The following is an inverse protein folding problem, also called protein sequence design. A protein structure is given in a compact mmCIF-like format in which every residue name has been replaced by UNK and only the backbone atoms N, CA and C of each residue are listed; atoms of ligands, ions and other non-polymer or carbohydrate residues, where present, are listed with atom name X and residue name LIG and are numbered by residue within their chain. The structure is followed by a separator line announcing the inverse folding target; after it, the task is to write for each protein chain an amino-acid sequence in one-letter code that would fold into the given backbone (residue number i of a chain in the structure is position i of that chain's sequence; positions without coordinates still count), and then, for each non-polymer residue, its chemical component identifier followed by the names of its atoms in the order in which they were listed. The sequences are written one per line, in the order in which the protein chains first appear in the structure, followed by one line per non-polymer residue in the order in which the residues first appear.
data_IF_090040071804
#
_entry.id   IF_090040071804
#
_cell.length_a   1.000
_cell.length_b   1.000
_cell.length_c   1.000
_cell.angle_alpha   90.00
_cell.angle_beta   90.00
_cell.angle_gamma   90.00
#
_symmetry.space_group_name_H-M   'P 1'
#
loop_
_entity.id
_entity.type
_entity.pdbx_description
1 polymer ?
#
# COMPACT_ATOMS: atom_id res chain seq x y z
N UNK A 1 -65.29 -23.54 -74.60
CA UNK A 1 -65.02 -23.95 -73.36
C UNK A 1 -63.48 -24.01 -72.43
N UNK A 2 -63.93 -23.66 -71.60
CA UNK A 2 -64.08 -22.58 -70.51
C UNK A 2 -64.06 -21.28 -69.44
N UNK A 3 -64.82 -20.48 -68.82
CA UNK A 3 -64.38 -19.77 -68.05
C UNK A 3 -63.79 -20.29 -66.79
N UNK A 4 -63.78 -19.60 -65.60
CA UNK A 4 -63.60 -18.11 -65.94
C UNK A 4 -62.32 -17.62 -64.42
N UNK A 5 -61.82 -16.42 -63.98
CA UNK A 5 -61.90 -16.13 -62.62
C UNK A 5 -60.24 -15.92 -61.73
N UNK A 6 -59.44 -15.76 -61.38
CA UNK A 6 -59.55 -14.11 -60.56
C UNK A 6 -57.93 -14.17 -59.73
N UNK A 7 -58.31 -12.71 -59.44
CA UNK A 7 -57.51 -12.05 -58.11
C UNK A 7 -55.67 -12.84 -57.70
N UNK A 8 -55.17 -11.92 -57.68
CA UNK A 8 -54.80 -11.29 -56.32
C UNK A 8 -53.19 -10.27 -55.79
N UNK A 9 -54.22 -9.56 -55.55
CA UNK A 9 -53.02 -8.00 -54.98
C UNK A 9 -51.58 -8.32 -54.54
N UNK A 10 -50.74 -8.03 -54.54
CA UNK A 10 -49.70 -7.83 -53.50
C UNK A 10 -49.11 -6.51 -53.34
N UNK A 11 -49.48 -6.24 -51.92
CA UNK A 11 -49.02 -4.69 -51.30
C UNK A 11 -47.46 -4.69 -51.38
N UNK A 12 -46.70 -4.23 -51.60
CA UNK A 12 -44.79 -4.24 -51.29
C UNK A 12 -45.21 -2.97 -50.29
N UNK A 13 -44.79 -3.31 -49.20
CA UNK A 13 -44.08 -2.35 -48.25
C UNK A 13 -43.16 -1.82 -48.09
N UNK A 14 -43.12 -0.22 -48.13
CA UNK A 14 -42.02 0.57 -47.96
C UNK A 14 -41.65 0.11 -46.54
N UNK A 15 -40.10 -0.17 -46.78
CA UNK A 15 -38.89 -0.34 -45.39
C UNK A 15 -38.65 0.77 -45.26
N UNK A 16 -38.77 1.64 -44.52
CA UNK A 16 -38.16 2.78 -43.44
C UNK A 16 -37.38 2.12 -42.54
N UNK A 17 -35.66 1.62 -43.12
CA UNK A 17 -34.96 1.50 -42.12
C UNK A 17 -34.39 2.84 -41.23
N UNK A 18 -34.49 2.49 -39.88
CA UNK A 18 -34.33 3.32 -38.91
C UNK A 18 -32.74 3.10 -38.60
N UNK A 19 -32.30 3.86 -39.03
CA UNK A 19 -30.54 3.55 -38.72
C UNK A 19 -30.43 4.14 -37.42
N UNK A 20 -30.73 3.10 -36.60
CA UNK A 20 -30.00 3.47 -34.80
C UNK A 20 -28.82 3.43 -34.72
N UNK A 21 -28.33 4.79 -34.27
CA UNK A 21 -26.87 5.24 -33.96
C UNK A 21 -26.53 4.24 -32.55
N UNK A 22 -26.03 3.34 -32.81
CA UNK A 22 -25.09 2.97 -31.80
C UNK A 22 -24.56 3.50 -31.35
N UNK A 23 -24.83 4.13 -29.99
CA UNK A 23 -23.33 5.17 -29.68
C UNK A 23 -22.55 4.06 -28.57
N UNK A 24 -21.64 3.42 -29.22
CA UNK A 24 -20.71 2.72 -28.58
C UNK A 24 -19.81 3.67 -27.84
N UNK A 25 -20.05 3.64 -26.38
CA UNK A 25 -19.63 4.01 -25.29
C UNK A 25 -18.38 3.42 -25.38
N UNK A 26 -17.68 3.98 -25.92
CA UNK A 26 -16.17 3.51 -25.36
C UNK A 26 -15.67 4.14 -23.98
N UNK A 27 -15.72 2.96 -22.96
CA UNK A 27 -15.22 2.96 -21.84
C UNK A 27 -13.79 3.24 -21.77
N UNK A 28 -13.27 4.53 -21.60
CA UNK A 28 -11.42 4.61 -21.42
C UNK A 28 -11.35 3.91 -19.90
N UNK A 29 -10.61 2.62 -20.26
CA UNK A 29 -9.85 2.14 -19.21
C UNK A 29 -8.78 3.54 -18.98
N UNK A 30 -9.38 3.59 -18.00
CA UNK A 30 -8.25 4.88 -17.32
C UNK A 30 -6.95 4.39 -17.54
N UNK A 31 -6.45 4.92 -18.44
CA UNK A 31 -4.56 4.65 -18.35
C UNK A 31 -3.91 5.44 -17.25
N UNK A 32 -3.06 4.09 -16.44
CA UNK A 32 -2.02 4.50 -15.10
C UNK A 32 -1.36 5.45 -15.36
N UNK A 33 -1.84 6.46 -14.05
CA UNK A 33 -1.04 8.11 -14.13
C UNK A 33 0.33 7.12 -14.45
N UNK A 34 1.29 7.79 -14.95
CA UNK A 34 2.96 7.16 -15.37
C UNK A 34 3.74 7.77 -13.66
N UNK A 35 2.59 9.11 -13.60
CA UNK A 35 3.23 9.86 -11.87
C UNK A 35 3.49 8.41 -10.96
N UNK A 36 2.47 7.31 -10.41
CA UNK A 36 2.66 6.79 -10.16
C UNK A 36 3.64 5.45 -10.13
N UNK A 37 4.36 5.35 -11.49
CA UNK A 37 5.08 3.98 -11.72
C UNK A 37 6.39 4.38 -10.69
N UNK A 38 6.99 3.59 -10.34
CA UNK A 38 8.19 3.07 -9.31
C UNK A 38 8.24 3.10 -7.91
N UNK A 39 9.37 2.89 -7.79
CA UNK A 39 10.28 2.46 -5.94
C UNK A 39 9.64 3.54 -4.98
N UNK A 40 9.33 2.84 -3.96
CA UNK A 40 8.61 3.63 -2.80
C UNK A 40 8.70 3.52 -1.54
N UNK A 41 9.02 4.22 -0.34
CA UNK A 41 9.27 3.66 0.68
C UNK A 41 8.01 4.30 1.58
N UNK A 42 7.46 3.02 2.74
CA UNK A 42 7.08 3.89 3.99
C UNK A 42 7.49 4.44 4.84
N UNK A 43 7.29 5.67 4.56
CA UNK A 43 7.99 6.48 5.90
C UNK A 43 7.06 7.16 6.80
N UNK A 44 5.84 7.22 6.76
CA UNK A 44 5.12 7.34 7.91
C UNK A 44 4.04 6.37 7.93
N UNK A 45 3.33 5.53 9.30
CA UNK A 45 2.19 4.59 8.98
C UNK A 45 1.45 5.56 10.92
N UNK A 46 0.36 5.85 10.14
CA UNK A 46 -0.58 6.23 11.29
C UNK A 46 -1.85 5.54 11.15
N UNK A 47 -2.70 5.91 12.40
CA UNK A 47 -3.80 5.43 12.89
C UNK A 47 -4.64 6.20 13.57
N UNK A 48 -5.75 6.22 13.20
CA UNK A 48 -6.76 7.42 14.10
C UNK A 48 -6.56 6.76 15.71
N UNK A 49 -5.88 7.96 16.32
CA UNK A 49 -5.55 8.04 17.68
C UNK A 49 -5.95 7.95 18.09
N UNK A 50 -7.84 8.12 18.09
CA UNK A 50 -8.95 8.40 19.12
C UNK A 50 -9.24 6.89 18.95
N UNK A 51 -9.40 5.97 17.98
CA UNK A 51 -10.18 4.22 17.65
C UNK A 51 -8.74 3.63 18.46
N UNK A 52 -8.36 3.33 19.56
CA UNK A 52 -7.48 2.83 20.01
C UNK A 52 -7.44 1.46 20.18
N UNK A 53 -8.97 0.98 20.32
CA UNK A 53 -9.20 -0.62 20.71
C UNK A 53 -8.88 -1.50 19.41
N UNK A 54 -9.34 -1.24 18.25
CA UNK A 54 -9.40 -1.49 17.04
C UNK A 54 -8.30 -2.06 16.17
N UNK A 55 -6.99 -1.45 16.89
CA UNK A 55 -5.75 -1.48 15.96
C UNK A 55 -4.97 -2.35 15.52
N UNK A 56 -5.22 -3.10 14.19
CA UNK A 56 -3.86 -4.21 13.99
C UNK A 56 -2.50 -3.60 13.88
N UNK A 57 -2.46 -2.50 13.52
CA UNK A 57 -1.62 -1.56 13.61
C UNK A 57 -0.89 -0.26 14.34
N UNK A 58 0.01 0.04 15.03
CA UNK A 58 0.19 0.81 16.28
C UNK A 58 0.68 2.13 15.39
N UNK A 59 0.40 3.41 16.22
CA UNK A 59 0.93 4.88 14.95
C UNK A 59 2.64 4.53 15.37
N UNK A 60 3.49 4.56 13.95
CA UNK A 60 5.03 4.68 13.91
C UNK A 60 4.94 2.83 13.65
N UNK A 61 4.18 2.17 12.51
CA UNK A 61 4.42 0.14 13.36
C UNK A 61 5.66 -0.33 12.70
N UNK A 62 6.56 -0.55 13.29
CA UNK A 62 7.65 -1.06 12.87
C UNK A 62 7.64 -2.00 11.61
N UNK A 63 6.01 -3.13 11.65
CA UNK A 63 6.01 -3.80 10.78
C UNK A 63 5.76 -3.46 9.43
N UNK A 64 5.52 -2.28 9.13
CA UNK A 64 5.23 -1.71 8.16
C UNK A 64 6.02 -0.41 7.72
N UNK A 65 6.58 0.18 8.78
CA UNK A 65 7.95 1.38 8.37
C UNK A 65 9.18 0.61 7.94
N UNK A 66 9.33 1.72 6.81
CA UNK A 66 10.96 1.53 6.14
C UNK A 66 10.30 0.46 4.79
N UNK A 67 9.21 -0.62 4.55
CA UNK A 67 8.71 -1.25 3.54
C UNK A 67 9.02 -0.44 2.16
N UNK A 68 9.69 -1.35 1.41
CA UNK A 68 9.53 -0.72 -0.15
C UNK A 68 8.84 -1.14 -0.96
N UNK A 69 7.55 -0.57 -1.09
CA UNK A 69 6.39 -0.35 -2.26
C UNK A 69 6.74 -0.06 -3.46
N UNK A 70 6.49 -1.36 -4.78
CA UNK A 70 6.87 -1.08 -6.32
C UNK A 70 5.67 -0.94 -6.79
N UNK A 71 5.35 0.32 -7.32
CA UNK A 71 4.05 0.51 -8.21
C UNK A 71 4.69 -0.27 -10.08
N UNK A 72 4.18 -0.95 -10.50
CA UNK A 72 4.61 -1.20 -11.68
C UNK A 72 3.50 -1.51 -12.71
N UNK A 73 3.22 -1.56 -14.21
CA UNK A 73 2.48 -1.74 -14.77
C UNK A 73 1.88 -3.13 -14.74
N UNK A 74 2.96 -4.33 -14.55
CA UNK A 74 2.56 -5.56 -14.08
C UNK A 74 2.45 -5.70 -12.91
N UNK A 75 2.57 -5.60 -11.92
CA UNK A 75 1.86 -5.56 -10.23
C UNK A 75 2.48 -4.46 -9.23
N UNK A 76 1.82 -4.17 -8.59
CA UNK A 76 1.70 -3.65 -7.40
C UNK A 76 2.54 -4.51 -6.19
N UNK A 77 3.86 -4.38 -5.56
CA UNK A 77 4.26 -5.74 -4.36
C UNK A 77 4.65 -4.34 -3.06
N UNK A 78 4.75 -4.78 -2.18
CA UNK A 78 5.43 -4.66 -0.97
C UNK A 78 6.27 -5.89 -0.32
N UNK A 79 7.71 -5.30 -0.42
CA UNK A 79 8.64 -5.84 -0.15
C UNK A 79 8.30 -7.36 -0.94
N UNK A 80 8.85 -8.24 -0.78
CA UNK A 80 8.82 -9.63 -1.39
C UNK A 80 7.74 -10.61 -0.67
N UNK A 81 6.32 -9.76 -0.45
CA UNK A 81 5.62 -10.60 0.04
C UNK A 81 4.64 -11.22 -1.26
N UNK A 82 4.61 -12.64 -0.67
CA UNK A 82 3.68 -13.24 -2.11
C UNK A 82 2.62 -12.72 -2.54
N UNK A 83 1.43 -11.92 -1.94
CA UNK A 83 0.91 -11.36 -2.29
C UNK A 83 0.09 -10.21 -3.23
N UNK A 84 1.48 -9.85 -3.91
CA UNK A 84 1.62 -9.20 -4.78
C UNK A 84 0.03 -9.23 -5.45
N UNK A 85 -0.37 -7.46 -5.84
CA UNK A 85 -1.35 -7.24 -6.98
C UNK A 85 -0.70 -7.39 -7.92
N UNK A 86 -1.02 -8.88 -8.91
CA UNK A 86 -0.71 -8.76 -10.13
C UNK A 86 -1.85 -8.09 -11.08
N UNK A 87 -1.26 -7.53 -12.31
CA UNK A 87 -2.67 -6.86 -13.47
C UNK A 87 -3.24 -5.64 -12.67
N UNK A 88 -2.64 -5.04 -12.07
CA UNK A 88 -3.00 -3.83 -11.58
C UNK A 88 -4.01 -2.94 -12.46
N UNK A 89 -5.22 -2.75 -11.57
CA UNK A 89 -6.15 -1.76 -12.48
C UNK A 89 -6.44 -0.32 -11.52
N UNK A 90 -6.45 0.64 -12.14
CA UNK A 90 -6.87 1.47 -10.98
C UNK A 90 -8.39 2.58 -11.65
N UNK A 91 -9.02 2.61 -11.04
CA UNK A 91 -9.99 3.41 -11.24
C UNK A 91 -10.26 4.83 -10.23
N UNK A 92 -10.45 5.93 -11.21
CA UNK A 92 -10.42 7.11 -10.40
C UNK A 92 -12.02 7.16 -9.25
N UNK A 93 -11.83 7.57 -8.09
CA UNK A 93 -12.94 8.00 -6.84
C UNK A 93 -13.08 8.93 -7.08
N UNK A 94 -14.36 9.62 -6.51
CA UNK A 94 -14.48 11.26 -6.98
C UNK A 94 -13.43 12.06 -6.20
N UNK A 95 -13.85 13.34 -7.23
CA UNK A 95 -12.81 14.09 -6.22
C UNK A 95 -13.50 14.66 -4.84
N UNK A 96 -12.27 15.17 -4.02
CA UNK A 96 -12.90 15.65 -2.75
C UNK A 96 -11.81 15.97 -1.92
N UNK A 97 -11.91 17.02 -0.70
CA UNK A 97 -10.78 17.28 -0.45
C UNK A 97 -10.11 16.23 0.35
N UNK A 98 -9.01 16.12 0.75
CA UNK A 98 -8.13 14.89 1.52
C UNK A 98 -8.64 14.91 2.73
N UNK A 99 -8.75 15.79 3.52
CA UNK A 99 -9.99 15.96 4.71
C UNK A 99 -11.14 15.29 5.11
N UNK A 100 -11.49 15.52 4.11
CA UNK A 100 -13.04 14.56 3.50
C UNK A 100 -12.72 13.31 3.00
N UNK A 101 -11.82 12.98 1.94
CA UNK A 101 -11.79 11.72 2.11
C UNK A 101 -11.01 10.63 3.11
N UNK A 102 -9.83 11.25 3.69
CA UNK A 102 -9.63 10.56 5.03
C UNK A 102 -10.59 10.41 6.34
N UNK A 103 -10.88 11.17 6.63
CA UNK A 103 -12.27 10.89 7.12
C UNK A 103 -13.53 9.87 6.73
N UNK A 104 -13.37 9.96 5.78
CA UNK A 104 -15.21 8.76 5.15
C UNK A 104 -14.48 7.59 5.02
N UNK A 105 -13.08 7.48 5.03
CA UNK A 105 -12.39 6.27 4.77
C UNK A 105 -12.46 5.24 6.02
N UNK A 106 -12.22 6.34 7.14
CA UNK A 106 -12.05 5.93 8.83
C UNK A 106 -13.36 6.03 9.54
N UNK A 107 -14.52 6.11 9.35
CA UNK A 107 -15.46 5.90 10.43
C UNK A 107 -15.20 5.52 11.30
N UNK A 108 -15.61 6.57 12.71
CA UNK A 108 -15.18 6.11 14.15
C UNK A 108 -16.63 5.44 14.50
N UNK A 109 -16.67 4.15 14.93
CA UNK A 109 -18.10 3.37 15.40
C UNK A 109 -18.63 4.59 16.60
N UNK A 110 -19.63 4.66 16.68
CA UNK A 110 -20.22 5.58 17.20
C UNK A 110 -20.54 6.02 18.80
N UNK A 111 -19.75 5.02 19.90
CA UNK A 111 -19.48 4.94 20.83
C UNK A 111 -17.91 5.17 21.19
N UNK A 112 -17.28 5.11 20.23
CA UNK A 112 -15.47 5.30 20.67
C UNK A 112 -14.72 6.82 20.16
N UNK A 113 -15.59 7.81 19.56
CA UNK A 113 -15.40 8.86 19.30
C UNK A 113 -16.14 9.82 18.48
N UNK A 114 -16.20 11.08 18.93
CA UNK A 114 -16.36 12.23 18.09
C UNK A 114 -15.39 13.37 17.76
N UNK A 115 -15.40 13.73 16.70
CA UNK A 115 -16.76 13.55 15.58
C UNK A 115 -16.45 12.04 14.77
N UNK A 116 -17.49 11.25 14.24
CA UNK A 116 -17.57 10.21 13.31
C UNK A 116 -16.49 10.51 12.69
N UNK A 117 -16.13 11.05 12.05
CA UNK A 117 -14.96 11.16 11.17
C UNK A 117 -13.77 11.80 11.48
N UNK A 118 -12.42 11.29 11.62
CA UNK A 118 -11.78 11.83 12.26
C UNK A 118 -10.95 12.69 11.18
N UNK A 119 -10.39 13.38 11.80
CA UNK A 119 -9.39 14.79 10.93
C UNK A 119 -8.07 14.53 10.91
N UNK A 120 -7.67 14.81 9.68
CA UNK A 120 -5.84 14.55 9.88
C UNK A 120 -4.94 14.44 10.47
N UNK A 121 -5.53 15.51 11.53
CA UNK A 121 -4.43 16.04 12.77
C UNK A 121 -4.87 14.35 13.86
N UNK A 122 -5.94 13.65 13.67
CA UNK A 122 -6.02 12.19 14.41
C UNK A 122 -5.22 11.01 13.77
N UNK A 123 -4.51 11.70 12.65
CA UNK A 123 -3.81 10.64 12.29
C UNK A 123 -2.40 11.49 11.90
N UNK A 124 -2.10 12.70 12.83
CA UNK A 124 -1.20 12.92 12.36
C UNK A 124 -0.31 13.36 11.22
N UNK A 125 -0.62 14.13 10.26
CA UNK A 125 -0.87 13.87 8.59
C UNK A 125 -0.74 15.29 8.50
N UNK A 126 0.30 16.20 8.59
CA UNK A 126 0.76 17.31 8.42
C UNK A 126 0.75 17.68 7.27
N UNK A 127 -0.59 17.33 6.13
CA UNK A 127 -0.30 17.55 4.80
C UNK A 127 -1.45 19.05 4.81
N UNK A 128 -1.57 19.62 3.73
CA UNK A 128 -2.47 20.90 3.62
C UNK A 128 -3.79 20.15 2.97
N UNK A 129 -5.20 20.91 3.10
CA UNK A 129 -6.52 20.08 2.87
C UNK A 129 -6.71 20.25 1.50
N UNK A 130 -5.74 19.81 0.57
CA UNK A 130 -6.25 20.31 -0.74
C UNK A 130 -7.20 19.18 -1.46
N UNK A 131 -7.15 19.79 -2.77
CA UNK A 131 -8.60 18.86 -3.64
C UNK A 131 -7.67 18.05 -4.05
N UNK A 132 -7.65 16.51 -3.85
CA UNK A 132 -7.40 15.12 -4.28
C UNK A 132 -8.42 14.33 -5.34
N UNK A 133 -7.59 13.25 -6.22
CA UNK A 133 -8.73 12.52 -6.92
C UNK A 133 -7.86 11.00 -6.62
N UNK A 134 -8.39 10.26 -5.53
CA UNK A 134 -7.98 9.30 -5.14
C UNK A 134 -8.15 7.91 -6.42
N UNK A 135 -7.36 7.03 -6.17
CA UNK A 135 -7.56 5.71 -7.17
C UNK A 135 -7.87 4.62 -6.37
N UNK A 136 -8.97 4.12 -6.74
CA UNK A 136 -8.77 2.60 -5.95
C UNK A 136 -8.27 1.88 -7.11
N UNK A 137 -7.41 0.57 -6.40
CA UNK A 137 -6.93 -0.66 -6.97
C UNK A 137 -7.83 -2.08 -6.74
N UNK A 138 -7.53 -2.43 -8.26
CA UNK A 138 -7.73 -3.40 -8.35
C UNK A 138 -6.99 -4.71 -8.78
N UNK A 139 -6.87 -6.06 -8.58
CA UNK A 139 -5.92 -7.01 -8.48
C UNK A 139 -6.67 -8.21 -9.33
N UNK A 140 -5.69 -8.62 -10.63
CA UNK A 140 -6.58 -9.51 -10.70
C UNK A 140 -5.25 -10.90 -10.74
N UNK A 141 -5.41 -11.92 -10.01
CA UNK A 141 -6.52 -12.45 -9.36
C UNK A 141 -6.76 -11.29 -7.91
N UNK A 142 -7.89 -11.20 -7.31
CA UNK A 142 -8.27 -10.68 -6.57
C UNK A 142 -8.00 -10.45 -4.95
N UNK A 143 -7.21 -11.95 -4.74
CA UNK A 143 -6.67 -12.51 -3.73
C UNK A 143 -5.44 -11.39 -3.04
N UNK A 144 -4.73 -10.60 -3.86
CA UNK A 144 -4.03 -9.44 -3.01
C UNK A 144 -4.51 -8.61 -1.89
N UNK A 145 -3.55 -8.48 -1.15
CA UNK A 145 -3.92 -7.40 0.01
C UNK A 145 -4.23 -6.17 -0.47
N UNK A 146 -4.09 -6.09 -1.48
CA UNK A 146 -3.54 -4.36 -2.36
C UNK A 146 -5.32 -4.22 -2.85
N UNK A 147 -6.21 -5.58 -2.91
CA UNK A 147 -7.31 -5.35 -4.02
C UNK A 147 -7.96 -4.37 -3.06
N UNK A 148 -8.71 -3.17 -3.78
CA UNK A 148 -9.67 -2.62 -3.24
C UNK A 148 -8.70 -1.33 -2.45
N UNK A 149 -7.63 -1.38 -2.09
CA UNK A 149 -6.58 -0.20 -1.77
C UNK A 149 -6.81 1.28 -2.25
N UNK A 150 -6.73 2.33 -1.40
CA UNK A 150 -6.65 3.32 -2.21
C UNK A 150 -5.20 3.93 -2.64
N UNK A 151 -5.27 4.88 -3.19
CA UNK A 151 -4.10 5.67 -3.75
C UNK A 151 -4.28 6.71 -4.00
N UNK A 152 -3.78 8.10 -2.93
CA UNK A 152 -3.56 9.73 -3.16
C UNK A 152 -2.29 10.19 -3.38
N UNK A 153 -2.24 10.62 -5.22
CA UNK A 153 -0.73 10.93 -5.58
C UNK A 153 -0.94 12.74 -4.75
N UNK A 154 -0.07 13.11 -3.55
CA UNK A 154 -0.26 14.08 -3.57
C UNK A 154 0.90 15.26 -3.75
N UNK A 155 1.91 14.54 -4.90
CA UNK A 155 3.13 15.12 -5.62
C UNK A 155 3.62 14.20 -6.18
N UNK A 156 5.03 14.44 -7.14
CA UNK A 156 5.69 13.36 -7.53
C UNK A 156 6.61 12.55 -6.63
N UNK A 157 6.57 13.19 -5.56
CA UNK A 157 7.44 12.42 -4.59
C UNK A 157 6.54 11.78 -3.33
N UNK A 158 5.32 12.31 -3.46
CA UNK A 158 4.58 11.80 -2.15
C UNK A 158 3.41 11.32 -2.33
N UNK A 159 3.12 10.32 -1.74
CA UNK A 159 1.76 9.02 -2.01
C UNK A 159 0.93 8.84 -0.73
N UNK A 160 -0.01 8.93 -0.24
CA UNK A 160 -0.82 8.21 0.46
C UNK A 160 -1.49 6.59 0.02
N UNK A 161 -1.59 5.70 1.02
CA UNK A 161 -2.25 4.56 0.72
C UNK A 161 -2.63 4.13 1.88
N UNK A 162 -3.52 3.30 1.92
CA UNK A 162 -3.45 1.76 2.66
C UNK A 162 -3.02 0.86 2.15
N UNK A 163 -2.68 -0.25 2.84
CA UNK A 163 -2.95 -1.64 2.38
C UNK A 163 -3.42 -2.47 3.07
N UNK A 164 -4.03 -3.37 2.58
CA UNK A 164 -4.89 -3.87 3.33
C UNK A 164 -6.33 -4.46 3.66
N UNK A 165 -6.96 -2.89 3.62
CA UNK A 165 -7.96 -2.31 3.70
C UNK A 165 -7.80 -1.87 5.19
N UNK A 166 -7.14 -2.01 6.45
CA UNK A 166 -6.96 -1.95 7.44
C UNK A 166 -7.28 -0.45 7.83
N UNK A 167 -7.21 -0.19 9.18
CA UNK A 167 -7.42 0.70 9.59
C UNK A 167 -6.50 2.02 9.80
N UNK A 168 -5.23 1.75 8.80
CA UNK A 168 -4.12 2.97 9.00
C UNK A 168 -4.00 3.73 7.56
N UNK A 169 -3.16 4.66 7.42
CA UNK A 169 -2.89 5.20 6.86
C UNK A 169 -1.41 5.21 6.59
N UNK A 170 -0.27 4.93 4.92
CA UNK A 170 0.96 4.72 5.28
C UNK A 170 0.89 6.30 4.39
N UNK A 171 2.21 6.94 4.73
CA UNK A 171 2.85 7.92 3.74
C UNK A 171 3.76 7.28 3.08
N UNK A 172 3.99 7.38 1.61
CA UNK A 172 5.04 6.52 0.95
C UNK A 172 6.05 8.18 0.06
N UNK A 173 6.98 8.07 0.16
CA UNK A 173 8.02 8.55 -0.44
C UNK A 173 8.26 8.00 -1.94
N UNK A 174 8.87 8.81 -2.87
CA UNK A 174 9.64 7.94 -4.17
C UNK A 174 10.57 7.71 -3.62
N UNK A 175 11.71 6.82 -4.09
CA UNK A 175 13.06 6.42 -3.90
C UNK A 175 13.50 6.92 -5.33
N UNK A 176 14.50 7.92 -4.49
CA UNK A 176 15.44 8.89 -5.64
C UNK A 176 16.68 8.52 -5.52
N UNK A 177 17.29 7.87 -6.90
CA UNK A 177 18.54 6.69 -6.97
C UNK A 177 19.95 8.33 -6.37
N UNK A 178 19.69 9.14 -5.92
CA UNK A 178 20.98 10.13 -5.25
C UNK A 178 20.34 9.71 -3.74
N UNK A 179 19.30 9.34 -3.40
CA UNK A 179 19.39 9.23 -1.80
C UNK A 179 18.68 7.64 -1.57
N UNK A 180 20.01 6.77 -1.48
CA UNK A 180 19.82 5.32 -0.94
C UNK A 180 19.18 5.07 0.07
N UNK A 181 18.37 4.14 0.28
CA UNK A 181 17.79 3.90 1.36
C UNK A 181 18.83 2.76 2.44
N UNK A 182 19.40 3.61 3.48
CA UNK A 182 20.34 3.20 4.46
C UNK A 182 19.91 2.64 5.86
N UNK A 183 20.41 1.48 5.93
CA UNK A 183 20.06 0.31 7.60
C UNK A 183 20.34 1.49 8.39
N UNK A 184 20.41 1.18 9.58
CA UNK A 184 20.64 1.58 11.08
C UNK A 184 21.63 2.08 11.76
N UNK A 185 22.85 1.37 10.92
CA UNK A 185 23.93 1.50 11.18
C UNK A 185 25.24 2.02 10.19
N UNK A 186 25.84 2.86 10.54
CA UNK A 186 27.28 2.95 8.85
C UNK A 186 27.39 1.72 8.53
N UNK A 187 27.28 1.69 7.59
CA UNK A 187 27.99 0.94 6.00
C UNK A 187 29.45 1.31 5.78
N UNK A 188 30.19 0.07 6.21
CA UNK A 188 31.88 -0.10 6.10
C UNK A 188 31.84 -1.18 5.23
N UNK A 189 33.16 -1.18 4.70
CA UNK A 189 33.69 -1.64 3.55
C UNK A 189 34.44 -2.86 4.88
N UNK A 190 34.56 -2.81 6.14
CA UNK A 190 34.72 -4.17 7.10
C UNK A 190 33.75 -4.33 7.83
N UNK A 191 32.43 -4.53 7.40
CA UNK A 191 31.34 -4.95 7.58
C UNK A 191 31.43 -6.77 7.79
N UNK A 192 30.32 -7.20 8.32
CA UNK A 192 30.48 -8.74 8.34
C UNK A 192 29.92 -8.64 6.83
N UNK A 193 29.76 -10.10 6.08
CA UNK A 193 28.92 -10.12 4.79
C UNK A 193 27.47 -10.22 5.29
N UNK A 194 27.06 -9.80 5.81
CA UNK A 194 25.63 -10.02 6.30
C UNK A 194 24.70 -8.26 6.09
N UNK A 195 26.04 -7.59 6.50
CA UNK A 195 25.53 -6.42 6.99
C UNK A 195 26.21 -5.23 5.43
N UNK A 196 27.36 -5.84 4.96
CA UNK A 196 27.14 -5.53 3.99
C UNK A 196 26.44 -5.67 2.77
N UNK A 197 25.39 -7.03 2.85
CA UNK A 197 24.15 -7.30 1.85
C UNK A 197 23.11 -6.48 1.88
N UNK A 198 23.27 -6.14 3.65
CA UNK A 198 22.17 -5.23 4.06
C UNK A 198 22.16 -3.59 3.09
N UNK A 199 23.60 -3.26 3.44
CA UNK A 199 23.52 -1.98 3.19
C UNK A 199 23.34 -1.73 1.30
N UNK A 200 23.43 -3.37 0.38
CA UNK A 200 23.71 -2.99 -0.54
C UNK A 200 21.93 -3.21 -1.53
N UNK A 201 20.64 -3.26 -0.37
CA UNK A 201 19.56 -3.77 -0.94
C UNK A 201 18.77 -3.04 -0.11
N UNK A 202 18.38 -1.80 -0.64
CA UNK A 202 17.07 -0.65 0.22
C UNK A 202 16.21 -1.64 0.98
N UNK A 203 15.46 -2.96 0.32
CA UNK A 203 14.40 -3.53 0.93
C UNK A 203 15.18 -4.10 2.38
N UNK A 204 16.15 -4.68 2.13
CA UNK A 204 17.03 -5.28 3.56
C UNK A 204 17.45 -3.99 4.18
N UNK A 205 17.89 -3.10 4.09
CA UNK A 205 18.20 -1.81 4.87
C UNK A 205 16.70 -1.34 5.57
N UNK A 206 15.78 -1.17 4.23
CA UNK A 206 14.38 -0.87 5.09
C UNK A 206 14.36 -2.43 6.42
N UNK A 207 14.40 -3.25 6.14
CA UNK A 207 14.41 -4.20 7.36
C UNK A 207 14.91 -3.90 8.63
N UNK A 208 16.25 -3.74 8.16
CA UNK A 208 17.29 -3.19 9.54
C UNK A 208 16.93 -1.94 10.43
N UNK A 209 16.01 -0.78 9.70
CA UNK A 209 15.51 0.07 10.45
C UNK A 209 14.15 -0.13 11.14
N UNK A 210 13.58 -1.39 10.79
CA UNK A 210 12.25 -1.88 11.16
C UNK A 210 12.53 -2.69 12.35
N UNK A 211 13.76 -3.40 12.63
CA UNK A 211 13.72 -4.08 13.66
C UNK A 211 14.49 -3.12 14.40
N UNK A 212 15.36 -2.01 14.28
CA UNK A 212 15.84 -1.07 15.00
C UNK A 212 14.53 -0.13 15.83
N UNK A 213 13.62 -0.43 14.84
CA UNK A 213 12.21 0.99 14.91
C UNK A 213 11.74 0.12 16.24
N UNK A 214 11.43 -1.56 15.80
CA UNK A 214 10.29 -2.30 17.05
C UNK A 214 11.47 -2.96 18.25
N UNK A 215 13.29 -2.72 17.80
CA UNK A 215 13.49 -3.28 19.20
C UNK A 215 13.78 -2.09 20.32
N UNK A 216 13.96 -0.56 19.91
CA UNK A 216 13.41 0.98 20.62
C UNK A 216 12.06 0.75 20.91
N UNK A 217 11.00 0.45 20.32
CA UNK A 217 9.94 0.41 21.31
C UNK A 217 10.01 -0.35 22.20
N UNK A 218 10.12 -1.72 21.81
CA UNK A 218 10.12 -3.17 23.18
C UNK A 218 10.91 -2.66 24.43
N UNK A 219 12.46 -2.19 24.17
CA UNK A 219 13.02 -1.27 25.20
C UNK A 219 12.26 0.13 26.23
N UNK A 220 11.29 0.29 25.14
CA UNK A 220 10.82 1.85 25.86
C UNK A 220 9.46 1.35 26.87
N UNK A 221 9.05 0.30 26.24
CA UNK A 221 7.61 -0.42 27.23
C UNK A 221 8.14 -1.54 27.56
N UNK A 222 9.62 -1.96 27.98
CA UNK A 222 9.68 -2.80 29.18
C UNK A 222 9.81 -1.60 30.55
N UNK A 223 8.86 -2.13 31.40
CA UNK A 223 9.39 -1.59 32.60
C UNK A 223 9.85 -1.95 33.72
N UNK A 224 10.81 -3.03 33.27
CA UNK A 224 11.51 -4.24 34.13
C UNK A 224 13.27 -3.93 33.95
N UNK A 225 13.90 -4.94 34.30
CA UNK A 225 15.17 -4.71 33.71
C UNK A 225 15.49 -5.24 32.34
N UNK A 226 15.95 -4.70 31.45
CA UNK A 226 16.24 -4.37 30.01
C UNK A 226 17.66 -5.66 29.47
N UNK A 227 17.71 -5.75 30.53
CA UNK A 227 19.24 -6.89 30.00
C UNK A 227 19.01 -8.20 29.25
N UNK A 228 17.52 -9.01 29.81
CA UNK A 228 17.62 -10.09 29.02
C UNK A 228 17.56 -9.69 27.37
N UNK A 229 16.28 -8.65 27.09
CA UNK A 229 16.37 -7.91 26.10
C UNK A 229 17.42 -7.54 24.66
N UNK A 230 18.47 -6.87 25.51
CA UNK A 230 19.09 -6.61 25.12
C UNK A 230 20.32 -7.69 24.60
N UNK A 231 20.33 -8.70 25.63
CA UNK A 231 21.14 -9.57 25.37
C UNK A 231 20.42 -10.35 24.01
N UNK A 232 19.20 -10.95 24.45
CA UNK A 232 18.62 -11.67 22.91
C UNK A 232 18.81 -10.67 21.41
N UNK A 233 18.64 -9.86 21.79
CA UNK A 233 19.13 -8.62 20.56
C UNK A 233 20.68 -9.09 20.32
N UNK A 234 20.88 -9.15 20.62
CA UNK A 234 22.67 -9.46 20.44
C UNK A 234 23.10 -10.58 20.08
N UNK A 235 22.21 -11.93 20.63
CA UNK A 235 22.08 -12.98 19.76
C UNK A 235 21.50 -13.28 18.83
N UNK A 236 20.61 -12.72 18.49
CA UNK A 236 20.19 -12.68 17.50
C UNK A 236 20.95 -11.77 16.11
N UNK A 237 21.36 -11.10 16.55
CA UNK A 237 22.53 -10.15 15.38
C UNK A 237 23.34 -11.18 14.94
N UNK A 238 23.87 -12.14 15.67
CA UNK A 238 24.87 -13.42 15.59
C UNK A 238 24.27 -14.24 14.40
N UNK A 239 22.83 -14.58 14.60
CA UNK A 239 22.00 -15.21 14.31
C UNK A 239 21.72 -15.09 12.58
N UNK A 240 21.34 -13.59 12.22
CA UNK A 240 21.43 -12.88 11.56
C UNK A 240 22.68 -13.10 10.52
N UNK A 241 23.83 -12.78 11.26
CA UNK A 241 25.01 -12.88 10.62
C UNK A 241 25.45 -14.11 10.20
N UNK A 242 25.21 -14.92 10.59
CA UNK A 242 24.95 -16.53 9.59
C UNK A 242 24.79 -16.49 8.36
N UNK A 243 23.34 -15.99 8.02
CA UNK A 243 22.88 -15.62 7.10
C UNK A 243 24.28 -15.48 5.99
N UNK A 244 25.17 -14.70 5.78
CA UNK A 244 25.89 -13.95 5.12
C UNK A 244 25.53 -13.09 4.00
N UNK A 245 25.94 -13.65 2.94
CA UNK A 245 25.36 -13.09 1.24
C UNK A 245 23.83 -13.55 1.00
N UNK A 246 22.69 -14.25 1.90
CA UNK A 246 21.86 -15.03 1.66
C UNK A 246 20.77 -13.78 1.73
N UNK A 247 20.14 -13.42 0.77
CA UNK A 247 19.22 -12.37 1.06
C UNK A 247 17.53 -12.38 1.52
N UNK A 248 17.27 -13.92 1.04
CA UNK A 248 15.93 -14.18 1.97
C UNK A 248 16.41 -14.42 2.92
N UNK A 249 17.28 -15.41 3.31
CA UNK A 249 17.70 -15.51 5.14
C UNK A 249 17.69 -14.11 6.02
N UNK A 250 18.48 -13.25 5.38
CA UNK A 250 17.88 -11.73 6.15
C UNK A 250 16.97 -11.55 6.00
N UNK A 251 16.30 -11.26 5.15
CA UNK A 251 15.01 -10.76 5.17
C UNK A 251 13.54 -11.74 5.83
N UNK A 252 13.78 -12.74 6.01
CA UNK A 252 13.09 -13.37 6.98
C UNK A 252 13.71 -13.31 7.99
N UNK A 253 15.14 -13.47 8.74
CA UNK A 253 15.50 -13.08 10.04
C UNK A 253 14.73 -11.59 10.98
N UNK A 254 15.04 -10.94 9.79
CA UNK A 254 15.00 -9.41 10.35
C UNK A 254 13.04 -9.33 10.29
N UNK A 255 12.33 -9.75 9.35
CA UNK A 255 10.59 -9.75 9.88
C UNK A 255 10.52 -10.45 11.08
N UNK A 256 10.97 -11.57 10.98
CA UNK A 256 10.74 -12.40 12.06
C UNK A 256 10.84 -11.79 13.09
N UNK A 257 12.21 -11.38 13.65
CA UNK A 257 12.48 -10.43 15.23
C UNK A 257 11.56 -8.90 15.24
N UNK A 258 10.98 -8.85 13.69
CA UNK A 258 9.95 -7.27 14.10
C UNK A 258 9.03 -7.72 14.73
N UNK A 259 8.86 -8.97 14.35
CA UNK A 259 7.34 -9.58 15.04
C UNK A 259 7.64 -9.77 16.13
N UNK A 260 8.49 -10.44 16.88
CA UNK A 260 8.97 -11.28 17.92
C UNK A 260 8.83 -9.93 18.91
N UNK A 261 9.42 -8.94 18.66
CA UNK A 261 9.57 -7.70 19.10
C UNK A 261 8.40 -6.58 19.23
N UNK A 262 7.79 -6.95 18.36
CA UNK A 262 6.15 -6.67 17.99
C UNK A 262 4.93 -7.03 19.56
N UNK A 263 5.04 -8.36 19.61
CA UNK A 263 4.25 -8.89 20.65
C UNK A 263 5.19 -8.65 21.99
N UNK A 264 5.91 -8.24 22.16
CA UNK A 264 6.00 -7.76 23.54
C UNK A 264 5.79 -6.60 24.37
#
# INVERSE_FOLDING_TARGET
MPDPRRLSSHLSWLLLSLGGIASCSTAFAASKPDSLQGQWEVIQVDVDRQDQPHWLYVPADPRLLGRQVRIAGSAISMDNDSRDCLKPGFSALPKSSLQQFIGQAFPRPPHYGVPLHPALSDFRLSFPDSSVQPLRVSCNPENSQWNGAWIIPLSMDRLLTNYDNGGYVLVLRRHQASDPVKPSFACAPTDHAAERTICRSATLAGYDRSVSAAYRRALKLSDDDTAPLRQAQRDWLRSRDACGVDVDCLAKSMRDRVNQLMQQ
#
